data_IF_839529633875
#
_entry.id   IF_839529633875
#
_cell.length_a   1.000
_cell.length_b   1.000
_cell.length_c   1.000
_cell.angle_alpha   90.00
_cell.angle_beta   90.00
_cell.angle_gamma   90.00
#
_symmetry.space_group_name_H-M   'P 1'
#
loop_
_entity.id
_entity.type
_entity.pdbx_description
1 polymer ?
#
# COMPACT_ATOMS: atom_id res chain seq x y z
N UNK A 1 3.28 -19.76 6.22
CA UNK A 1 2.92 -19.50 4.97
C UNK A 1 3.32 -17.69 4.35
N UNK A 2 4.94 -17.83 4.26
CA UNK A 2 5.41 -16.78 4.64
C UNK A 2 5.82 -15.99 2.86
N UNK A 3 5.72 -16.81 1.93
CA UNK A 3 5.64 -16.15 0.52
C UNK A 3 4.70 -15.37 -0.04
N UNK A 4 2.95 -15.35 0.19
CA UNK A 4 2.52 -14.52 0.24
C UNK A 4 2.53 -13.15 0.75
N UNK A 5 3.04 -12.88 2.19
CA UNK A 5 3.21 -11.43 2.60
C UNK A 5 4.24 -10.82 1.93
N UNK A 6 5.78 -11.85 1.92
CA UNK A 6 6.75 -11.37 1.16
C UNK A 6 6.01 -10.96 -0.26
N UNK A 7 5.59 -11.53 -1.19
CA UNK A 7 5.02 -11.39 -2.58
C UNK A 7 4.54 -10.40 -2.72
N UNK A 8 3.39 -9.93 -1.69
CA UNK A 8 2.41 -8.87 -1.73
C UNK A 8 3.42 -7.10 -1.29
N UNK A 9 3.97 -7.20 -0.71
CA UNK A 9 5.17 -6.57 -0.03
C UNK A 9 6.04 -6.21 -1.17
N UNK A 10 6.49 -7.04 -2.24
CA UNK A 10 7.54 -6.64 -3.31
C UNK A 10 7.03 -6.52 -4.49
N UNK A 11 5.47 -6.50 -4.61
CA UNK A 11 4.40 -6.24 -5.84
C UNK A 11 4.01 -4.94 -5.35
N UNK A 12 3.96 -4.30 -3.72
CA UNK A 12 3.56 -2.85 -3.61
C UNK A 12 4.60 -2.15 -3.59
N UNK A 13 5.90 -2.42 -3.54
CA UNK A 13 6.70 -1.66 -3.54
C UNK A 13 7.36 -1.32 -5.25
N UNK A 14 6.78 -2.07 -5.86
CA UNK A 14 6.91 -1.96 -7.34
C UNK A 14 5.79 -0.84 -7.84
N UNK A 15 4.83 -0.72 -7.52
CA UNK A 15 3.74 -0.21 -7.73
C UNK A 15 4.20 1.46 -6.94
N UNK A 16 4.41 1.32 -5.76
CA UNK A 16 4.88 2.46 -5.26
C UNK A 16 5.89 3.58 -6.00
N UNK A 17 7.13 2.53 -6.25
CA UNK A 17 8.11 3.01 -7.22
C UNK A 17 7.85 3.92 -8.53
N UNK A 18 6.91 3.79 -8.79
CA UNK A 18 6.08 4.20 -10.67
C UNK A 18 5.10 4.93 -10.23
N UNK A 19 4.75 5.42 -8.78
CA UNK A 19 3.87 6.32 -8.88
C UNK A 19 3.54 7.48 -9.30
N UNK A 20 4.80 7.92 -8.74
CA UNK A 20 4.99 9.45 -9.50
C UNK A 20 4.65 9.45 -10.59
N UNK A 21 5.51 8.44 -11.88
CA UNK A 21 5.15 8.24 -13.19
C UNK A 21 4.14 8.05 -13.68
N UNK A 22 2.98 7.32 -12.92
CA UNK A 22 1.86 7.10 -13.25
C UNK A 22 0.98 8.14 -13.97
N UNK A 23 0.31 8.14 -15.15
CA UNK A 23 -1.09 8.72 -15.36
C UNK A 23 -1.94 8.84 -14.71
N UNK A 24 -2.11 8.08 -13.74
CA UNK A 24 -3.13 8.11 -12.40
C UNK A 24 -2.44 7.63 -10.92
N UNK A 25 -1.61 9.03 -10.43
CA UNK A 25 -0.94 8.10 -9.04
C UNK A 25 -2.00 7.45 -8.10
N UNK A 26 -3.39 8.15 -7.90
CA UNK A 26 -4.25 7.88 -7.25
C UNK A 26 -4.53 6.50 -7.50
N UNK A 27 -5.23 5.99 -8.65
CA UNK A 27 -5.50 4.78 -8.73
C UNK A 27 -4.18 4.00 -8.67
N UNK A 28 -3.15 4.12 -8.72
CA UNK A 28 -1.86 3.73 -8.78
C UNK A 28 -1.60 2.90 -6.90
N UNK A 29 -1.84 4.25 -6.17
CA UNK A 29 -2.29 4.41 -4.87
C UNK A 29 -3.19 3.09 -4.28
N UNK A 30 -4.10 3.17 -4.73
CA UNK A 30 -5.19 2.28 -4.59
C UNK A 30 -4.74 0.75 -5.13
N UNK A 31 -4.11 0.68 -6.17
CA UNK A 31 -3.43 -0.23 -6.25
C UNK A 31 -2.44 -1.43 -5.50
N UNK A 32 -1.45 -0.29 -4.96
CA UNK A 32 -0.67 -1.01 -3.97
C UNK A 32 -1.86 -1.80 -2.28
N UNK A 33 -2.73 -0.58 -2.23
CA UNK A 33 -3.72 -1.37 -1.38
C UNK A 33 -4.03 -2.53 -1.55
N UNK A 34 -4.35 -2.36 -2.68
CA UNK A 34 -4.93 -3.96 -3.05
C UNK A 34 -4.40 -4.81 -3.28
N UNK A 35 -3.19 -5.02 -3.75
CA UNK A 35 -2.69 -5.90 -3.36
C UNK A 35 -2.18 -6.22 -1.60
N UNK A 36 -2.16 -5.37 -0.80
CA UNK A 36 -2.00 -6.08 0.42
C UNK A 36 -2.93 -6.44 0.84
N UNK A 37 -4.19 -5.97 0.54
CA UNK A 37 -5.70 -6.71 1.02
C UNK A 37 -6.13 -8.13 0.75
N UNK A 38 -5.11 -8.40 -0.76
CA UNK A 38 -5.72 -9.88 -0.93
C UNK A 38 -4.87 -10.63 -0.34
N UNK A 39 -3.94 -10.41 0.49
CA UNK A 39 -3.28 -11.31 1.66
C UNK A 39 -4.28 -11.52 2.55
N UNK A 40 -4.80 -12.66 2.58
CA UNK A 40 -5.78 -13.48 4.00
C UNK A 40 -5.10 -13.07 5.42
N UNK A 41 -4.13 -13.55 5.65
CA UNK A 41 -3.51 -14.05 6.78
C UNK A 41 -2.59 -12.56 7.22
N UNK A 42 -2.79 -11.51 6.93
CA UNK A 42 -2.34 -10.49 8.14
C UNK A 42 -2.04 -10.23 9.56
N UNK A 43 -1.33 -10.00 10.01
CA UNK A 43 -1.36 -10.13 11.71
C UNK A 43 -2.32 -8.98 12.39
N UNK A 44 -3.19 -8.76 13.01
CA UNK A 44 -4.60 -7.74 12.92
C UNK A 44 -4.05 -6.37 12.92
N UNK A 45 -2.88 -6.43 13.95
CA UNK A 45 -2.04 -4.70 13.63
C UNK A 45 -1.55 -4.87 12.22
N UNK A 46 -1.02 -5.31 11.65
CA UNK A 46 -0.67 -5.08 10.17
C UNK A 46 -2.04 -5.14 8.83
N UNK A 47 -3.19 -5.88 9.59
CA UNK A 47 -4.68 -5.22 8.63
C UNK A 47 -4.85 -3.79 9.01
N UNK A 48 -5.03 -3.41 10.56
CA UNK A 48 -5.65 -2.07 10.48
C UNK A 48 -4.60 -1.53 9.98
N UNK A 49 -3.72 -0.93 9.89
CA UNK A 49 -2.86 -0.13 9.29
C UNK A 49 -3.26 -0.03 7.69
N UNK A 50 -3.17 -1.33 7.14
CA UNK A 50 -3.52 -1.52 5.74
C UNK A 50 -5.11 -0.62 5.55
N UNK A 51 -6.09 -0.90 6.42
CA UNK A 51 -7.38 -0.37 6.54
C UNK A 51 -7.11 1.39 6.68
N UNK A 52 -5.99 1.45 7.63
CA UNK A 52 -6.10 2.99 7.77
C UNK A 52 -5.54 3.98 6.96
N UNK A 53 -4.95 3.35 5.96
CA UNK A 53 -4.23 3.48 4.85
C UNK A 53 -5.43 3.40 3.92
N UNK A 54 -6.29 3.06 3.63
CA UNK A 54 -7.02 3.00 2.65
C UNK A 54 -8.15 4.29 3.28
N UNK A 55 -8.86 4.25 4.04
CA UNK A 55 -9.46 5.09 4.79
C UNK A 55 -8.97 6.54 4.68
N UNK A 56 -7.42 6.58 4.75
CA UNK A 56 -6.47 8.12 4.42
C UNK A 56 -6.78 8.35 2.72
N UNK A 57 -6.42 7.13 2.04
CA UNK A 57 -6.52 7.51 0.48
C UNK A 57 -8.01 8.00 -0.03
N UNK A 58 -9.21 7.33 0.90
CA UNK A 58 -10.44 7.75 0.34
C UNK A 58 -10.30 9.47 0.90
N UNK A 59 -10.27 9.67 1.60
CA UNK A 59 -10.48 11.17 2.46
C UNK A 59 -9.44 12.25 1.49
N UNK A 60 -8.81 11.97 0.00
CA UNK A 60 -8.19 12.39 -0.76
C UNK A 60 -7.55 13.65 -0.71
N UNK A 61 -6.31 12.75 0.20
CA UNK A 61 -4.79 13.53 0.71
C UNK A 61 -4.18 13.94 -0.69
N UNK A 62 -3.26 14.70 -0.53
CA UNK A 62 -2.49 15.87 -1.45
C UNK A 62 -2.03 14.81 -1.70
N UNK A 63 -1.18 14.65 -3.27
CA UNK A 63 -0.51 13.60 -3.89
C UNK A 63 0.67 13.71 -3.41
N UNK A 64 1.65 14.92 -2.96
CA UNK A 64 2.96 15.04 -2.13
C UNK A 64 2.84 14.13 -1.19
N UNK A 65 1.46 13.45 -0.60
CA UNK A 65 1.91 12.82 0.90
C UNK A 65 1.82 11.50 1.06
N UNK A 66 0.79 10.81 -0.42
CA UNK A 66 0.80 9.54 -0.86
C UNK A 66 1.65 8.54 -1.24
N UNK A 67 3.17 9.28 -1.75
CA UNK A 67 4.49 7.96 -2.04
C UNK A 67 4.73 8.16 -0.28
N UNK A 68 5.29 9.42 0.39
CA UNK A 68 5.74 8.96 1.74
C UNK A 68 5.28 7.72 2.60
N UNK A 69 3.36 8.26 2.15
CA UNK A 69 2.62 7.21 3.56
C UNK A 69 2.67 6.19 2.84
N UNK A 70 2.83 5.85 1.91
CA UNK A 70 2.28 4.37 1.01
C UNK A 70 4.16 3.64 1.35
N UNK A 71 5.24 4.45 1.39
CA UNK A 71 6.39 4.06 1.65
C UNK A 71 6.34 3.49 2.87
N UNK A 72 6.11 4.32 4.30
CA UNK A 72 6.26 4.22 5.58
C UNK A 72 5.15 3.35 5.95
N UNK A 73 4.04 3.12 5.30
CA UNK A 73 2.77 1.91 5.20
C UNK A 73 4.30 0.44 5.41
N UNK A 74 4.75 0.12 3.97
CA UNK A 74 5.71 -0.67 3.48
C UNK A 74 6.81 -1.03 4.35
N UNK A 75 7.52 -0.08 4.99
CA UNK A 75 8.41 -0.29 5.92
C UNK A 75 8.14 -1.25 7.38
N UNK A 76 6.53 -0.76 7.76
CA UNK A 76 6.00 -1.24 8.81
C UNK A 76 5.20 -2.60 8.93
N UNK A 77 4.95 -2.80 7.45
CA UNK A 77 4.61 -4.06 7.53
C UNK A 77 5.27 -5.34 7.34
N UNK A 78 7.31 -4.75 6.80
CA UNK A 78 7.85 -6.13 6.95
C UNK A 78 9.09 -6.21 5.71
#
# INVERSE_FOLDING_TARGET
>A
MSGSHQHALVEARKLVRTLVSAPDPRRRAQEVLSVLKRVEEWPPAAREKIMAADAWLRATPSLATIEPQLRALLTQLG
#
